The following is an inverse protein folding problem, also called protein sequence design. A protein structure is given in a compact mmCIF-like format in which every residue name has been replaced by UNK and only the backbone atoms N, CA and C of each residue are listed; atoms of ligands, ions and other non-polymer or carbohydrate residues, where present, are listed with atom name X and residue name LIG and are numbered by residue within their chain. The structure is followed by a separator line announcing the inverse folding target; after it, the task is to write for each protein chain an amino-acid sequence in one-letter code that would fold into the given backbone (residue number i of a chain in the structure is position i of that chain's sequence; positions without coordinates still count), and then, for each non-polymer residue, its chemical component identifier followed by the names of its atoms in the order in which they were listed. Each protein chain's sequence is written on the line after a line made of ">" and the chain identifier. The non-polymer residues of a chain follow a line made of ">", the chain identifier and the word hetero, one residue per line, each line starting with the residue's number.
data_IF_224311575281
#
_entry.id   IF_224311575281
#
_cell.length_a   1.000
_cell.length_b   1.000
_cell.length_c   1.000
_cell.angle_alpha   90.00
_cell.angle_beta   90.00
_cell.angle_gamma   90.00
#
_symmetry.space_group_name_H-M   'P 1'
#
loop_
_entity.id
_entity.type
_entity.pdbx_description
1 polymer ?
#
# COMPACT_ATOMS: atom_id res chain seq x y z
N UNK A 1 -13.30 3.33 -2.59
CA UNK A 1 -13.69 1.75 -2.21
C UNK A 1 -12.01 1.55 -2.52
N UNK A 2 -11.19 0.35 -1.98
CA UNK A 2 -9.77 0.75 -1.81
C UNK A 2 -9.33 -1.16 -3.25
N UNK A 3 -10.65 -1.73 -3.11
CA UNK A 3 -10.31 -2.75 -3.96
C UNK A 3 -11.70 -2.89 -4.64
N UNK A 4 -11.51 -3.23 -6.08
CA UNK A 4 -12.90 -4.09 -6.70
C UNK A 4 -13.83 -5.29 -6.68
N UNK A 5 -14.52 -5.88 -7.18
CA UNK A 5 -15.42 -7.31 -7.19
C UNK A 5 -14.66 -7.72 -8.15
N UNK A 6 -13.58 -7.85 -8.92
CA UNK A 6 -12.89 -8.67 -9.44
C UNK A 6 -11.55 -8.78 -8.59
N UNK A 7 -11.57 -8.14 -7.31
CA UNK A 7 -9.72 -8.43 -6.69
C UNK A 7 -8.72 -7.58 -6.99
N UNK A 8 -9.10 -6.83 -7.69
CA UNK A 8 -8.20 -5.53 -8.49
C UNK A 8 -8.10 -4.34 -7.16
N UNK A 9 -6.76 -3.98 -7.34
CA UNK A 9 -6.14 -2.86 -6.19
C UNK A 9 -6.51 -1.46 -6.91
N UNK A 10 -7.10 -0.95 -6.68
CA UNK A 10 -7.75 0.86 -6.89
C UNK A 10 -6.73 1.69 -6.83
N UNK A 11 -6.79 3.00 -7.22
CA UNK A 11 -6.71 4.23 -7.05
C UNK A 11 -7.48 4.06 -5.69
N UNK A 12 -6.03 4.76 -4.92
CA UNK A 12 -6.61 5.15 -3.28
C UNK A 12 -5.48 6.11 -2.77
N UNK A 13 -5.40 7.01 -3.24
CA UNK A 13 -4.31 8.42 -3.39
C UNK A 13 -4.01 8.42 -1.86
N UNK A 14 -2.79 8.94 -1.04
CA UNK A 14 -3.05 9.23 0.24
C UNK A 14 -1.71 9.45 0.72
N UNK A 15 -1.55 10.02 2.23
CA UNK A 15 0.00 10.19 2.58
C UNK A 15 -0.59 9.40 4.17
N UNK A 16 0.53 8.58 4.95
CA UNK A 16 0.07 8.23 5.89
C UNK A 16 1.42 8.16 6.96
N UNK A 17 1.28 7.32 7.98
CA UNK A 17 2.79 7.22 9.15
C UNK A 17 2.87 5.99 9.64
N UNK A 18 3.91 5.10 8.93
CA UNK A 18 3.58 4.02 9.32
C UNK A 18 4.77 3.39 9.80
N UNK A 19 4.71 1.97 10.37
CA UNK A 19 6.20 1.28 10.51
C UNK A 19 6.00 -0.33 9.70
N UNK A 20 6.54 -0.37 8.86
CA UNK A 20 6.74 -1.38 7.97
C UNK A 20 7.12 -2.72 8.57
N UNK A 21 6.87 -3.80 7.59
CA UNK A 21 7.22 -5.17 8.00
C UNK A 21 8.77 -5.26 8.08
N UNK A 22 9.59 -4.60 7.69
CA UNK A 22 11.21 -4.48 7.32
C UNK A 22 11.87 -5.92 7.10
N UNK A 23 13.34 -6.23 6.81
CA UNK A 23 13.54 -7.15 7.26
C UNK A 23 14.04 -8.19 7.75
N UNK A 24 13.62 -7.41 9.26
CA UNK A 24 14.42 -8.52 10.70
C UNK A 24 13.05 -9.55 10.66
N UNK A 25 12.14 -9.78 10.25
CA UNK A 25 11.28 -10.92 10.64
C UNK A 25 10.59 -10.93 8.85
N UNK A 26 11.75 -10.79 7.64
CA UNK A 26 11.21 -11.09 6.15
C UNK A 26 10.54 -12.65 5.85
N UNK A 27 10.92 -13.20 6.89
CA UNK A 27 10.67 -15.05 6.26
C UNK A 27 9.75 -14.84 7.04
N UNK A 28 8.86 -14.86 8.37
CA UNK A 28 7.64 -14.61 8.23
C UNK A 28 6.89 -13.84 7.70
N UNK A 29 6.89 -12.82 7.49
CA UNK A 29 6.16 -12.23 5.88
C UNK A 29 5.93 -12.84 5.51
N UNK A 30 7.02 -13.64 4.43
CA UNK A 30 7.12 -14.66 3.21
C UNK A 30 6.29 -15.47 3.55
N UNK A 31 5.99 -16.34 4.94
CA UNK A 31 5.66 -17.69 4.84
C UNK A 31 4.44 -16.81 4.99
N UNK A 32 3.61 -15.94 5.31
CA UNK A 32 2.48 -15.73 5.84
C UNK A 32 1.69 -15.06 4.41
N UNK A 33 2.34 -14.24 3.88
CA UNK A 33 1.88 -14.07 2.20
C UNK A 33 2.09 -15.25 1.68
N UNK A 34 3.03 -16.23 1.56
CA UNK A 34 2.81 -17.81 0.93
C UNK A 34 1.47 -18.66 1.40
N UNK A 35 1.11 -18.66 2.25
CA UNK A 35 0.23 -19.16 3.30
C UNK A 35 -1.22 -18.60 2.64
N UNK A 36 -1.05 -17.21 2.27
CA UNK A 36 -2.27 -16.21 1.65
C UNK A 36 -2.37 -16.74 0.57
N UNK A 37 -1.57 -16.70 -0.43
CA UNK A 37 -1.67 -16.96 -1.96
C UNK A 37 -1.85 -18.31 -2.52
N UNK A 38 -1.76 -19.05 -1.39
CA UNK A 38 -1.95 -20.74 -1.96
C UNK A 38 -2.52 -21.41 -1.25
N UNK A 39 -3.93 -20.32 -0.61
CA UNK A 39 -4.86 -21.37 0.28
C UNK A 39 -5.94 -21.13 -0.75
N UNK A 40 -6.63 -21.91 -1.60
CA UNK A 40 -7.67 -21.63 -2.31
C UNK A 40 -9.13 -20.68 -1.88
N UNK A 41 -9.41 -21.34 -0.97
CA UNK A 41 -10.96 -21.07 -0.28
C UNK A 41 -10.56 -19.05 0.22
N UNK A 42 -9.48 -18.94 0.96
CA UNK A 42 -8.95 -17.68 0.85
C UNK A 42 -9.24 -16.72 -0.38
N UNK A 43 -8.30 -17.25 -1.06
CA UNK A 43 -8.21 -16.18 -2.86
C UNK A 43 -9.63 -16.39 -3.42
N UNK A 44 -10.52 -16.86 -2.85
CA UNK A 44 -11.75 -16.59 -3.85
C UNK A 44 -12.69 -15.49 -2.92
N UNK A 45 -12.42 -15.02 -1.55
CA UNK A 45 -13.06 -13.81 -1.22
C UNK A 45 -12.15 -12.87 -0.65
N UNK A 46 -10.82 -13.31 -0.77
CA UNK A 46 -9.46 -12.11 -0.30
C UNK A 46 -8.70 -12.01 -1.18
N UNK A 47 -7.71 -10.86 -1.52
CA UNK A 47 -7.17 -10.66 -2.20
C UNK A 47 -5.79 -10.03 -1.44
N UNK A 48 -4.79 -11.08 -1.49
CA UNK A 48 -3.91 -11.23 -0.62
C UNK A 48 -3.12 -9.54 -1.21
N UNK A 49 -2.11 -8.38 -0.16
CA UNK A 49 -1.44 -7.79 -0.14
C UNK A 49 -0.07 -8.30 -0.71
N UNK A 50 0.60 -7.73 -1.16
CA UNK A 50 2.13 -8.35 -1.23
C UNK A 50 2.55 -7.87 -0.12
N UNK A 51 3.91 -8.85 0.30
CA UNK A 51 4.28 -8.72 1.88
C UNK A 51 5.09 -7.46 2.04
N UNK A 52 5.65 -6.89 1.47
CA UNK A 52 6.66 -5.44 0.97
C UNK A 52 5.42 -4.77 1.61
N UNK A 53 4.18 -4.70 1.33
CA UNK A 53 3.28 -3.92 1.75
C UNK A 53 2.80 -3.80 3.21
N UNK A 54 3.11 -4.61 3.58
CA UNK A 54 2.90 -4.95 5.25
C UNK A 54 3.21 -4.34 6.13
N UNK A 55 2.28 -3.23 6.95
CA UNK A 55 2.61 -2.25 8.00
C UNK A 55 1.56 -1.58 9.14
N UNK A 56 1.89 -1.82 10.05
CA UNK A 56 1.46 -1.10 11.03
C UNK A 56 0.97 0.17 10.86
N UNK A 57 -0.19 1.11 10.66
CA UNK A 57 -0.41 2.43 10.68
C UNK A 57 0.04 2.79 11.73
N UNK A 58 1.04 4.30 12.13
CA UNK A 58 0.67 5.09 13.58
C UNK A 58 0.27 5.80 13.76
N UNK A 59 0.00 6.94 12.05
CA UNK A 59 -0.98 7.44 12.44
C UNK A 59 -1.44 7.82 10.80
N UNK A 60 -3.03 7.82 10.71
CA UNK A 60 -3.88 8.05 9.28
C UNK A 60 -4.16 9.22 8.85
N UNK A 61 -3.49 10.06 8.22
CA UNK A 61 -3.00 11.46 8.17
C UNK A 61 -4.16 11.80 7.03
N UNK A 62 -3.99 11.50 5.58
CA UNK A 62 -4.85 12.12 4.62
C UNK A 62 -5.06 11.33 3.48
N UNK A 63 -6.59 10.70 3.39
CA UNK A 63 -6.50 10.33 1.94
C UNK A 63 -7.09 11.43 0.88
N UNK A 64 -6.92 11.19 -0.41
CA UNK A 64 -7.86 12.07 -1.61
C UNK A 64 -9.04 11.72 -1.33
N UNK A 65 -9.71 10.90 -0.73
CA UNK A 65 -10.95 10.72 -0.93
C UNK A 65 -12.26 11.36 0.50
N UNK A 66 -11.22 11.56 1.14
CA UNK A 66 -11.33 12.37 2.53
C UNK A 66 -11.02 13.78 2.68
N UNK A 67 -10.74 14.01 1.40
CA UNK A 67 -10.28 15.38 1.05
C UNK A 67 -11.20 16.40 0.55
N UNK A 68 -11.56 17.03 0.99
CA UNK A 68 -13.29 17.88 -0.19
C UNK A 68 -12.19 18.95 -1.31
N UNK A 69 -11.45 19.45 -0.47
CA UNK A 69 -10.45 20.39 -1.62
C UNK A 69 -9.78 19.73 -2.48
N UNK A 70 -8.91 20.22 -3.39
CA UNK A 70 -8.60 19.88 -4.42
C UNK A 70 -7.01 19.14 -3.99
N UNK A 71 -7.17 17.59 -3.96
CA UNK A 71 -6.14 17.59 -3.58
C UNK A 71 -4.59 18.09 -3.54
N UNK A 72 -4.28 18.04 -5.19
CA UNK A 72 -2.82 18.57 -5.18
C UNK A 72 -2.83 19.66 -4.27
N UNK A 73 -3.35 20.94 -4.39
CA UNK A 73 -3.20 22.21 -3.75
C UNK A 73 -3.28 21.74 -2.03
N UNK A 74 -4.11 20.82 -1.64
CA UNK A 74 -3.89 20.71 -0.18
C UNK A 74 -2.82 19.76 -0.25
N UNK A 75 -1.95 18.93 -0.93
CA UNK A 75 -0.73 18.08 -0.49
C UNK A 75 0.55 19.83 -0.29
N UNK A 76 0.23 20.42 -1.48
CA UNK A 76 0.49 21.73 -1.75
C UNK A 76 1.04 22.31 -0.69
N UNK A 77 0.01 22.72 0.57
CA UNK A 77 -0.17 23.46 1.29
C UNK A 77 0.58 23.30 2.43
N UNK A 78 0.82 21.75 2.70
CA UNK A 78 0.73 20.84 3.96
C UNK A 78 2.53 20.59 4.03
N UNK A 79 3.46 20.63 2.63
CA UNK A 79 4.93 20.34 2.91
C UNK A 79 5.73 20.49 3.96
N UNK A 80 5.92 21.89 4.23
CA UNK A 80 6.43 22.50 5.54
C UNK A 80 6.06 21.57 6.23
N UNK A 81 4.58 21.28 6.74
CA UNK A 81 4.51 20.28 8.25
C UNK A 81 4.73 19.32 7.59
N UNK A 82 4.80 18.86 6.79
CA UNK A 82 5.12 16.79 6.27
C UNK A 82 6.62 16.64 6.55
N UNK A 83 7.29 18.09 5.81
CA UNK A 83 8.75 18.30 6.65
C UNK A 83 9.26 17.94 8.37
N UNK A 84 8.65 18.82 8.82
CA UNK A 84 8.32 18.85 10.37
C UNK A 84 8.44 17.54 10.76
N UNK A 85 7.29 16.86 10.18
CA UNK A 85 6.97 15.12 10.80
C UNK A 85 7.97 14.19 10.47
N UNK A 86 8.49 14.92 9.05
CA UNK A 86 9.32 13.83 8.68
C UNK A 86 11.14 13.46 9.46
N UNK A 87 11.51 15.38 9.76
CA UNK A 87 12.14 15.27 10.65
C UNK A 87 12.48 14.84 11.85
N UNK A 88 11.09 14.78 12.51
CA UNK A 88 10.99 14.40 13.70
C UNK A 88 10.70 12.86 13.75
N UNK A 89 10.23 12.18 13.02
CA UNK A 89 10.04 11.16 12.81
C UNK A 89 11.68 9.92 12.54
N UNK A 90 12.54 10.92 12.33
CA UNK A 90 14.12 10.33 12.28
C UNK A 90 14.82 10.92 12.88
N UNK A 91 14.45 11.88 14.40
CA UNK A 91 15.50 12.02 15.36
C UNK A 91 14.67 11.26 16.48
N UNK A 92 13.14 10.85 16.24
CA UNK A 92 12.71 9.52 17.63
C UNK A 92 13.43 8.18 17.09
N UNK A 93 13.70 7.66 15.73
CA UNK A 93 13.87 6.61 15.23
C UNK A 93 14.10 5.45 16.17
N UNK A 94 13.05 4.38 16.42
CA UNK A 94 12.85 3.68 17.27
C UNK A 94 11.83 2.56 16.88
N UNK A 95 12.49 1.65 16.50
CA UNK A 95 12.10 0.38 16.03
C UNK A 95 10.75 0.09 17.06
N UNK A 96 9.68 -0.27 16.49
CA UNK A 96 7.95 -1.10 17.23
C UNK A 96 8.39 -2.78 17.08
N UNK A 97 8.11 -2.67 18.28
CA UNK A 97 8.11 -3.89 18.72
C UNK A 97 6.62 -4.53 19.12
N UNK A 98 6.18 -5.83 18.35
CA UNK A 98 4.91 -6.09 18.10
C UNK A 98 4.39 -7.15 18.75
N UNK A 99 2.95 -7.46 19.15
CA UNK A 99 2.66 -9.47 19.79
C UNK A 99 1.35 -9.59 18.85
N UNK A 100 1.21 -10.27 18.16
CA UNK A 100 0.07 -10.83 17.32
C UNK A 100 -1.08 -11.66 18.00
N UNK A 101 -2.16 -10.57 18.32
CA UNK A 101 -3.34 -11.35 19.49
C UNK A 101 -4.28 -11.76 19.12
N UNK A 102 -4.62 -12.02 17.57
CA UNK A 102 -5.66 -12.31 17.28
C UNK A 102 -5.50 -12.17 15.64
N UNK A 103 -6.85 -12.96 14.50
CA UNK A 103 -6.21 -12.70 13.39
C UNK A 103 -8.08 -12.16 12.92
N UNK A 104 -8.29 -10.91 12.73
CA UNK A 104 -9.53 -10.53 12.01
C UNK A 104 -9.77 -10.90 10.52
N UNK A 105 -10.95 -11.27 10.03
CA UNK A 105 -11.02 -12.07 8.60
C UNK A 105 -12.64 -11.37 8.26
N UNK A 106 -13.15 -10.28 8.16
CA UNK A 106 -14.44 -9.73 8.08
C UNK A 106 -14.42 -9.31 6.62
N UNK A 107 -14.32 -7.99 6.51
CA UNK A 107 -14.12 -7.18 5.50
C UNK A 107 -12.65 -7.43 4.93
N UNK A 108 -11.52 -7.44 5.97
CA UNK A 108 -10.58 -7.61 5.74
C UNK A 108 -9.79 -8.76 6.60
N UNK A 109 -8.73 -9.22 5.49
CA UNK A 109 -7.50 -10.51 6.76
C UNK A 109 -6.28 -9.14 7.30
N UNK A 110 -7.16 -9.12 8.95
CA UNK A 110 -5.88 -8.08 9.37
C UNK A 110 -5.08 -8.81 10.87
N UNK A 111 -3.99 -8.70 11.06
CA UNK A 111 -3.02 -8.95 12.20
C UNK A 111 -3.54 -7.96 13.24
N UNK A 112 -4.40 -8.30 14.09
CA UNK A 112 -4.71 -7.68 15.27
C UNK A 112 -3.14 -7.31 16.30
N UNK A 113 -2.84 -6.67 16.69
CA UNK A 113 -1.43 -6.14 17.28
C UNK A 113 -1.48 -5.61 18.66
N UNK A 114 -0.70 -6.18 19.87
CA UNK A 114 -0.38 -5.29 20.74
C UNK A 114 1.36 -4.96 20.63
N UNK A 115 1.24 -3.60 21.37
CA UNK A 115 2.86 -2.89 21.31
C UNK A 115 2.72 -2.85 22.82
N UNK A 116 3.76 -2.71 23.35
CA UNK A 116 4.84 -2.12 24.45
C UNK A 116 3.92 -0.40 24.96
N UNK A 117 3.58 -0.18 25.86
CA UNK A 117 2.75 0.60 26.24
C UNK A 117 3.86 1.90 26.38
N UNK A 118 4.78 1.69 26.65
CA UNK A 118 6.38 2.82 26.06
C UNK A 118 6.47 3.27 25.03
N UNK A 119 6.12 2.21 23.47
CA UNK A 119 6.69 2.90 22.10
C UNK A 119 4.48 3.60 22.21
N UNK A 120 3.86 3.00 22.53
CA UNK A 120 2.44 3.82 22.45
C UNK A 120 2.31 4.71 22.79
N UNK A 121 3.10 5.22 24.12
CA UNK A 121 3.15 6.71 24.58
C UNK A 121 4.28 7.46 23.63
N UNK A 122 5.37 6.93 22.82
CA UNK A 122 6.08 7.49 22.16
C UNK A 122 5.21 8.28 20.68
N UNK A 123 3.86 7.30 20.10
CA UNK A 123 3.43 7.15 19.18
C UNK A 123 2.38 8.43 19.58
N UNK A 124 1.88 8.88 20.35
CA UNK A 124 0.90 9.46 20.99
C UNK A 124 1.61 11.09 21.36
N UNK A 125 2.38 11.27 21.68
CA UNK A 125 3.29 12.33 21.94
C UNK A 125 3.52 12.62 20.50
N UNK A 126 4.02 12.05 19.49
CA UNK A 126 4.19 12.87 18.64
C UNK A 126 2.89 13.15 18.09
N UNK A 127 1.71 12.15 17.62
CA UNK A 127 1.03 12.77 17.40
C UNK A 127 -0.08 13.79 18.06
N UNK A 128 0.37 14.51 19.60
CA UNK A 128 -0.08 15.31 20.20
C UNK A 128 1.04 16.47 19.42
N UNK A 129 2.08 16.40 19.34
CA UNK A 129 2.75 17.29 18.70
C UNK A 129 2.41 17.96 17.78
N UNK A 130 2.19 17.07 16.65
CA UNK A 130 0.96 17.38 15.32
C UNK A 130 -0.17 17.79 15.45
N UNK A 131 -1.21 17.86 16.61
CA UNK A 131 -2.39 17.82 16.38
C UNK A 131 -3.11 16.44 15.61
N UNK A 132 -2.83 15.71 15.94
CA UNK A 132 -2.91 14.27 15.53
C UNK A 132 -3.52 12.70 16.07
N UNK A 133 -3.97 13.39 17.63
CA UNK A 133 -4.27 12.56 18.01
C UNK A 133 -5.78 11.36 17.92
N UNK A 134 -6.72 12.19 17.42
CA UNK A 134 -7.69 11.45 16.29
C UNK A 134 -7.36 10.74 15.22
N UNK A 135 -6.01 10.67 14.98
CA UNK A 135 -5.83 9.80 13.16
C UNK A 135 -4.80 8.94 14.00
N UNK A 136 -4.56 8.36 15.13
CA UNK A 136 -4.12 7.35 15.64
C UNK A 136 -4.81 6.29 15.32
N UNK A 137 -4.95 4.78 15.06
CA UNK A 137 -5.86 4.15 14.73
C UNK A 137 -6.20 2.95 16.70
N UNK A 138 -7.64 3.42 16.58
CA UNK A 138 -8.18 3.16 17.78
C UNK A 138 -7.46 1.26 18.41
N UNK A 139 -7.15 0.59 16.77
CA UNK A 139 -6.73 -0.79 17.14
C UNK A 139 -5.37 -0.81 16.29
N UNK A 140 -4.38 -1.41 16.78
CA UNK A 140 -3.24 -1.53 16.17
C UNK A 140 -3.33 -2.93 15.45
N UNK A 141 -3.16 -2.67 13.47
CA UNK A 141 -3.50 -3.78 13.06
C UNK A 141 -1.98 -3.62 11.68
N UNK A 142 -1.96 -5.36 10.79
CA UNK A 142 -1.18 -5.41 9.64
C UNK A 142 -2.61 -5.81 8.99
N UNK A 143 -2.48 -4.96 7.99
CA UNK A 143 -3.59 -5.26 6.69
C UNK A 143 -2.91 -6.85 6.10
N UNK A 144 -3.16 -7.53 5.85
CA UNK A 144 -2.54 -8.87 4.90
C UNK A 144 -3.56 -8.89 3.52
N UNK A 145 -4.72 -8.79 3.44
CA UNK A 145 -5.53 -9.09 2.51
C UNK A 145 -6.56 -8.26 2.11
N UNK A 146 -7.54 -7.95 1.57
CA UNK A 146 -8.59 -6.75 1.31
C UNK A 146 -9.76 -7.81 0.93
N UNK A 147 -11.00 -8.39 1.36
CA UNK A 147 -12.32 -9.12 1.20
C UNK A 147 -12.91 -8.27 -0.23
N UNK A 148 -13.41 -8.94 -0.82
CA UNK A 148 -13.73 -8.65 -2.75
C UNK A 148 -14.54 -9.45 -2.82
N UNK A 149 -15.19 -10.36 -2.22
CA UNK A 149 -16.55 -10.71 -1.94
C UNK A 149 -17.17 -11.14 -0.87
N UNK A 150 -18.22 -10.97 -0.63
CA UNK A 150 -19.53 -11.48 0.34
C UNK A 150 -19.28 -13.19 0.98
N UNK A 151 -18.95 -13.27 2.31
CA UNK A 151 -19.02 -15.00 2.46
C UNK A 151 -20.71 -15.46 3.31
N UNK A 152 -21.32 -15.85 2.41
CA UNK A 152 -22.50 -16.34 2.47
C UNK A 152 -23.29 -17.55 2.79
N UNK A 153 -22.08 -18.25 2.42
CA UNK A 153 -21.81 -19.67 2.83
C UNK A 153 -21.50 -20.05 4.24
N UNK A 154 -22.29 -21.07 5.27
CA UNK A 154 -21.59 -21.29 6.67
C UNK A 154 -20.46 -22.16 6.48
N UNK A 155 -20.25 -23.38 5.95
CA UNK A 155 -19.19 -24.17 5.28
C UNK A 155 -17.79 -23.20 4.92
N UNK A 156 -18.04 -22.45 4.11
CA UNK A 156 -16.78 -21.63 3.50
C UNK A 156 -16.43 -20.69 4.79
N UNK A 157 -17.37 -19.76 5.20
CA UNK A 157 -16.73 -19.36 6.75
C UNK A 157 -15.95 -20.08 7.60
N UNK A 158 -16.97 -21.46 7.83
CA UNK A 158 -15.81 -22.26 8.99
C UNK A 158 -14.55 -23.11 8.44
N UNK A 159 -14.60 -22.79 6.93
CA UNK A 159 -13.22 -23.31 6.58
C UNK A 159 -12.32 -22.15 6.88
N UNK A 160 -13.17 -21.00 6.51
CA UNK A 160 -12.04 -19.96 6.40
C UNK A 160 -11.61 -19.71 8.09
N UNK A 161 -12.24 -19.49 9.02
CA UNK A 161 -11.99 -19.69 10.28
C UNK A 161 -10.88 -20.68 10.66
N UNK A 162 -11.30 -22.19 10.22
CA UNK A 162 -9.89 -22.61 10.15
C UNK A 162 -8.65 -22.42 9.94
N UNK A 163 -8.36 -21.57 8.83
CA UNK A 163 -7.23 -21.15 8.00
C UNK A 163 -6.88 -20.02 8.80
N UNK A 164 -7.70 -19.03 9.32
CA UNK A 164 -7.42 -17.82 10.63
C UNK A 164 -6.79 -18.48 11.69
N UNK A 165 -6.94 -20.10 12.10
CA UNK A 165 -6.64 -20.60 13.19
C UNK A 165 -5.14 -21.08 13.20
N UNK A 166 -4.96 -21.67 11.21
CA UNK A 166 -3.61 -22.08 11.01
C UNK A 166 -2.45 -20.99 11.02
N UNK A 167 -3.02 -19.96 10.42
CA UNK A 167 -2.03 -18.50 10.22
C UNK A 167 -1.74 -17.63 11.65
N UNK A 168 -2.82 -17.80 12.28
CA UNK A 168 -2.42 -17.70 13.94
C UNK A 168 -0.92 -18.25 14.25
N UNK A 169 -1.02 -19.65 13.65
CA UNK A 169 -0.30 -20.96 14.35
C UNK A 169 1.45 -20.29 13.69
N UNK A 170 1.07 -19.86 12.79
CA UNK A 170 2.23 -18.93 12.13
C UNK A 170 2.98 -18.01 12.78
N UNK A 171 2.43 -17.82 12.84
CA UNK A 171 2.56 -15.97 14.00
C UNK A 171 2.80 -16.26 15.06
N UNK A 172 2.90 -17.50 15.77
CA UNK A 172 3.20 -17.85 17.04
C UNK A 172 4.03 -18.58 17.10
N UNK A 173 4.28 -20.13 16.22
CA UNK A 173 5.69 -20.11 15.88
C UNK A 173 6.87 -19.49 15.67
N UNK A 174 6.92 -18.05 15.73
CA UNK A 174 7.97 -17.25 15.67
C UNK A 174 8.37 -16.97 16.45
N UNK A 175 9.50 -17.92 18.02
CA UNK A 175 9.99 -17.68 18.52
C UNK A 175 10.47 -16.41 19.12
N UNK A 176 10.87 -15.67 17.84
CA UNK A 176 11.64 -14.00 18.36
C UNK A 176 10.80 -13.10 18.04
N UNK A 177 10.88 -12.22 18.67
CA UNK A 177 10.34 -10.89 18.78
C UNK A 177 9.92 -10.05 17.32
N UNK A 178 8.72 -9.73 17.25
CA UNK A 178 8.22 -9.45 15.77
C UNK A 178 8.72 -7.70 15.91
N UNK A 179 9.60 -7.34 15.14
CA UNK A 179 10.37 -6.07 14.83
C UNK A 179 9.08 -5.32 13.72
N UNK A 180 9.06 -4.37 13.45
CA UNK A 180 8.65 -3.49 12.60
C UNK A 180 9.37 -2.42 12.69
N UNK A 181 10.03 -1.87 11.49
CA UNK A 181 10.97 -0.81 11.01
C UNK A 181 10.47 0.61 11.78
N UNK A 182 11.76 1.72 12.01
CA UNK A 182 10.86 2.96 12.76
C UNK A 182 9.98 3.59 11.88
N UNK A 183 9.18 4.40 12.10
CA UNK A 183 7.74 5.18 11.86
C UNK A 183 8.48 5.83 10.83
N UNK A 184 7.91 5.92 9.56
CA UNK A 184 8.25 6.61 8.55
C UNK A 184 6.81 7.08 8.11
N UNK A 185 6.86 8.56 7.64
CA UNK A 185 6.10 9.48 6.81
C UNK A 185 6.02 9.17 5.25
N UNK A 186 5.05 8.42 4.74
CA UNK A 186 4.90 8.11 3.39
C UNK A 186 3.81 8.44 2.64
N UNK A 187 3.90 8.20 1.37
CA UNK A 187 2.62 8.46 0.22
C UNK A 187 2.31 7.22 -0.51
N UNK A 188 0.96 7.06 -0.85
CA UNK A 188 0.98 5.91 -1.65
C UNK A 188 -0.46 6.69 -2.60
N UNK A 189 -0.02 5.48 -3.53
CA UNK A 189 -1.53 5.47 -4.87
C UNK A 189 -1.90 4.73 -5.05
N UNK A 190 -2.04 3.12 -4.20
CA UNK A 190 -2.77 2.24 -3.69
C UNK A 190 -2.33 1.44 -2.66
N UNK A 191 -3.12 0.90 -2.14
CA UNK A 191 -2.72 -0.13 -0.42
C UNK A 191 -1.48 -1.39 -0.81
N UNK A 192 -1.08 -1.34 -2.09
CA UNK A 192 -0.16 -2.14 -2.49
C UNK A 192 1.25 -2.04 -2.34
N UNK A 193 1.61 -0.30 -2.06
CA UNK A 193 2.61 0.31 -2.10
C UNK A 193 2.86 1.32 -0.74
N UNK A 194 3.72 1.71 -0.38
CA UNK A 194 3.97 2.83 0.55
C UNK A 194 5.50 3.40 0.42
N UNK A 195 5.52 4.42 -0.14
CA UNK A 195 6.83 5.11 -0.40
C UNK A 195 7.29 6.19 0.62
N UNK A 196 8.63 5.81 1.30
CA UNK A 196 9.11 6.79 1.86
C UNK A 196 8.79 8.21 1.03
N UNK A 197 9.27 8.98 2.21
CA UNK A 197 8.42 10.34 1.94
C UNK A 197 9.12 11.81 2.57
N UNK A 198 9.97 12.62 2.35
CA UNK A 198 10.54 13.80 3.21
C UNK A 198 9.47 14.95 3.37
N UNK A 199 8.60 14.81 2.51
CA UNK A 199 7.82 16.22 2.60
C UNK A 199 8.12 16.92 1.75
N UNK A 200 9.26 16.97 1.49
CA UNK A 200 9.87 18.23 0.31
C UNK A 200 8.88 18.36 -0.81
N UNK A 201 8.49 17.74 -1.70
CA UNK A 201 8.03 17.70 -2.72
C UNK A 201 6.87 17.09 -2.98
N UNK A 202 5.90 17.83 -3.51
CA UNK A 202 4.27 16.80 -3.93
C UNK A 202 4.50 15.83 -4.49
N UNK A 203 4.06 14.44 -4.10
CA UNK A 203 4.47 13.10 -4.83
C UNK A 203 3.51 12.61 -5.66
N UNK A 204 2.33 14.08 -5.47
CA UNK A 204 1.11 13.22 -6.59
C UNK A 204 1.26 14.64 -7.97
N UNK A 205 2.28 15.25 -7.96
CA UNK A 205 2.39 16.30 -9.77
C UNK A 205 3.08 14.93 -9.93
N UNK A 206 2.52 14.68 -11.44
CA UNK A 206 3.31 14.15 -12.14
C UNK A 206 3.97 14.90 -12.53
N UNK A 207 5.67 15.09 -12.61
CA UNK A 207 6.31 15.21 -13.79
C UNK A 207 6.20 14.83 -15.08
N UNK A 208 5.20 15.69 -15.69
CA UNK A 208 5.26 15.20 -17.38
C UNK A 208 7.23 14.94 -17.65
N UNK A 209 8.06 13.55 -17.50
CA UNK A 209 8.81 13.10 -18.37
C UNK A 209 8.78 13.58 -20.14
N UNK A 210 9.46 14.50 -20.35
CA UNK A 210 9.06 14.25 -21.71
C UNK A 210 9.60 13.15 -22.42
N UNK A 211 9.13 12.38 -22.94
CA UNK A 211 9.33 11.03 -23.92
C UNK A 211 10.61 10.98 -24.57
N UNK A 212 11.76 10.31 -23.77
CA UNK A 212 13.18 10.42 -24.75
C UNK A 212 12.89 9.04 -25.84
N UNK A 213 12.05 8.91 -26.15
CA UNK A 213 11.47 8.03 -27.35
C UNK A 213 11.12 8.59 -28.75
N UNK A 214 11.65 9.51 -28.56
CA UNK A 214 11.09 10.60 -30.27
C UNK A 214 12.23 10.86 -30.90
N UNK A 215 13.53 10.37 -30.85
CA UNK A 215 14.77 10.51 -31.15
C UNK A 215 15.25 9.07 -31.72
N UNK A 216 15.44 8.39 -32.67
CA UNK A 216 15.94 7.28 -33.33
C UNK A 216 14.47 6.71 -33.63
N UNK A 217 13.07 6.89 -35.20
CA UNK A 217 13.25 6.77 -36.00
C UNK A 217 14.18 6.32 -37.31
N UNK A 218 14.62 5.22 -37.13
CA UNK A 218 15.71 5.20 -38.07
C UNK A 218 15.40 5.83 -39.52
N UNK A 219 15.81 6.50 -40.05
CA UNK A 219 16.03 6.55 -41.98
C UNK A 219 16.43 5.40 -42.33
N UNK A 220 15.67 4.46 -42.94
CA UNK A 220 16.54 3.81 -43.58
C UNK A 220 15.55 3.25 -44.62
N UNK A 221 15.44 3.54 -45.78
CA UNK A 221 14.42 3.83 -46.99
C UNK A 221 13.75 2.49 -47.91
N UNK A 222 12.93 2.68 -48.69
CA UNK A 222 12.83 2.19 -49.80
C UNK A 222 12.65 3.12 -50.82
N UNK A 223 12.37 3.70 -51.24
CA UNK A 223 11.99 4.26 -52.66
C UNK A 223 12.11 3.23 -53.91
N UNK A 224 11.24 2.87 -54.11
CA UNK A 224 11.15 2.10 -55.60
C UNK A 224 9.48 1.40 -55.60
N UNK A 225 8.55 2.87 -56.68
CA UNK A 225 8.17 2.16 -58.03
C UNK A 225 7.44 3.25 -58.65
N UNK A 226 8.07 4.06 -59.62
CA UNK A 226 7.24 4.56 -60.61
C UNK A 226 6.53 3.53 -61.38
N UNK A 227 5.12 4.21 -61.44
CA UNK A 227 4.37 3.68 -62.34
C UNK A 227 3.74 4.43 -62.96
N UNK A 228 4.57 5.19 -64.29
CA UNK A 228 3.76 6.27 -65.13
C UNK A 228 2.48 5.82 -65.66
N UNK A 229 1.47 6.57 -65.66
CA UNK A 229 -0.32 6.48 -66.18
C UNK A 229 0.14 6.12 -68.08
N UNK A 230 -0.65 5.11 -68.42
CA UNK A 230 -1.59 5.49 -70.17
C UNK A 230 -2.11 5.98 -69.88
N UNK A 231 -1.82 7.17 -71.09
CA UNK A 231 -2.96 8.21 -71.74
C UNK A 231 -4.24 7.56 -72.85
N UNK A 232 -5.53 8.48 -72.03
CA UNK A 232 -6.43 8.84 -72.89
C UNK A 232 -6.52 9.44 -74.31
N UNK A 233 -6.75 8.67 -75.24
CA UNK A 233 -7.13 8.94 -76.29
C UNK A 233 -8.66 8.00 -77.04
N UNK A 234 -9.33 8.77 -77.76
CA UNK A 234 -10.60 8.11 -78.04
C UNK A 234 -10.63 7.95 -79.37
N UNK A 235 -11.91 7.18 -79.72
CA UNK A 235 -12.81 7.43 -80.88
C UNK A 235 -12.28 6.19 -82.11
N UNK A 236 -13.71 5.29 -82.48
CA UNK A 236 -13.83 4.90 -83.36
C UNK A 236 -12.76 3.99 -84.39
#
# INVERSE_FOLDING_TARGET
>A
MKIDDQSNYLEFPGVTIIADAGQTNQKLWQDIYYFLKNTSVLCNYFSPLPYQSYHMTTCNLYTQQETPENWLSFISKKLTIFQKMNKRLLELNFNISISVEAVNYFSELQLILSIPSEQQTIIQQFAEEFGLKNKIPTVFHITLAYGYREIEDEQVFKEIKNKMEELLKICQQYEQKIILSPPKLCFFRSMEQFIPWDGAINPFIVKSSANPLRLFSSEKGMQKNEVAKPSFCITM
#
